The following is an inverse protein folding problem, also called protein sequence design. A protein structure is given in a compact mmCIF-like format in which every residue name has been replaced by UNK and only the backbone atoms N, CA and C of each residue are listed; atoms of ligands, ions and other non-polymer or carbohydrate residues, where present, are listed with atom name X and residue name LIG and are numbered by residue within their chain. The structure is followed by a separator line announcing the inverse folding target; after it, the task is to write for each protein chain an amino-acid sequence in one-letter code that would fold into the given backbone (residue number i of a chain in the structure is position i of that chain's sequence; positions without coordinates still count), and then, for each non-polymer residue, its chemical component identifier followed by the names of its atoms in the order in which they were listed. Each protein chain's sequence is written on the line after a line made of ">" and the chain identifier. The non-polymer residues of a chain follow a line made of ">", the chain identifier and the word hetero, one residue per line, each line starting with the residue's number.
data_IF_442176471785
#
_entry.id   IF_442176471785
#
_cell.length_a   1.000
_cell.length_b   1.000
_cell.length_c   1.000
_cell.angle_alpha   90.00
_cell.angle_beta   90.00
_cell.angle_gamma   90.00
#
_symmetry.space_group_name_H-M   'P 1'
#
loop_
_entity.id
_entity.type
_entity.pdbx_description
1 polymer ?
#
# COMPACT_ATOMS: atom_id res chain seq x y z
N UNK A 1 -7.90 -17.11 27.43
CA UNK A 1 -8.18 -15.60 27.55
C UNK A 1 -8.60 -14.46 26.96
N UNK A 2 -9.93 -13.81 27.67
CA UNK A 2 -11.21 -13.45 26.43
C UNK A 2 -10.94 -11.95 25.50
N UNK A 3 -9.85 -11.72 25.15
CA UNK A 3 -9.22 -10.54 24.24
C UNK A 3 -9.87 -11.39 22.78
N UNK A 4 -10.65 -10.14 22.39
CA UNK A 4 -10.62 -9.54 20.88
C UNK A 4 -9.49 -9.57 20.33
N UNK A 5 -9.03 -8.89 20.10
CA UNK A 5 -7.70 -8.63 19.54
C UNK A 5 -6.84 -8.57 19.89
N UNK A 6 -5.49 -8.91 18.92
CA UNK A 6 -3.93 -9.38 19.40
C UNK A 6 -3.10 -8.26 18.45
N UNK A 7 -2.49 -7.87 19.41
CA UNK A 7 -1.06 -6.98 18.64
C UNK A 7 -0.49 -7.63 17.39
N UNK A 8 0.09 -7.24 16.38
CA UNK A 8 0.74 -7.53 15.49
C UNK A 8 2.01 -7.17 16.12
N UNK A 9 2.90 -8.07 16.54
CA UNK A 9 3.98 -7.61 17.29
C UNK A 9 5.26 -8.22 16.13
N UNK A 10 4.56 -9.11 14.91
CA UNK A 10 5.41 -9.42 13.55
C UNK A 10 5.63 -8.22 12.40
N UNK A 11 4.22 -7.85 12.26
CA UNK A 11 4.71 -6.91 11.44
C UNK A 11 4.81 -5.74 11.84
N UNK A 12 4.79 -5.08 13.20
CA UNK A 12 5.76 -3.69 13.58
C UNK A 12 6.94 -4.09 13.50
N UNK A 13 7.50 -5.23 13.99
CA UNK A 13 9.25 -5.53 13.39
C UNK A 13 9.49 -5.56 12.47
N UNK A 14 9.26 -6.09 11.69
CA UNK A 14 9.33 -6.43 10.00
C UNK A 14 8.99 -5.20 9.45
N UNK A 15 8.19 -4.03 10.10
CA UNK A 15 7.51 -3.19 9.03
C UNK A 15 8.95 -1.71 9.55
N UNK A 16 9.26 -2.02 10.57
CA UNK A 16 9.97 -0.97 11.39
C UNK A 16 11.89 -0.94 10.69
N UNK A 17 12.06 -2.63 11.07
CA UNK A 17 13.24 -3.09 10.67
C UNK A 17 13.80 -2.53 9.33
N UNK A 18 12.30 -3.20 8.34
CA UNK A 18 12.56 -2.60 6.32
C UNK A 18 12.66 -1.44 6.23
N UNK A 19 12.07 -0.25 7.01
CA UNK A 19 12.08 1.29 7.05
C UNK A 19 13.37 1.87 7.53
N UNK A 20 14.33 0.79 8.69
CA UNK A 20 15.63 1.04 9.09
C UNK A 20 16.71 0.50 8.28
N UNK A 21 16.46 -0.05 7.29
CA UNK A 21 17.76 -0.80 6.14
C UNK A 21 17.66 0.20 4.93
N UNK A 22 19.02 0.49 4.49
CA UNK A 22 19.74 1.20 3.64
C UNK A 22 18.76 0.77 2.19
N UNK A 23 18.27 1.69 1.42
CA UNK A 23 18.03 1.68 0.14
C UNK A 23 18.59 0.35 -1.02
N UNK A 24 20.07 0.20 -0.96
CA UNK A 24 20.37 -0.44 -1.34
C UNK A 24 20.39 -2.19 -1.20
N UNK A 25 19.68 -2.55 0.04
CA UNK A 25 19.77 -3.53 1.00
C UNK A 25 18.27 -4.30 0.85
N UNK A 26 17.51 -3.32 0.69
CA UNK A 26 15.71 -3.44 0.82
C UNK A 26 15.31 -4.43 -0.22
N UNK A 27 15.44 -4.84 -1.56
CA UNK A 27 15.73 -5.94 -2.37
C UNK A 27 15.84 -7.27 -1.27
N UNK A 28 16.45 -7.17 -0.39
CA UNK A 28 17.05 -8.82 -0.09
C UNK A 28 15.39 -8.83 1.81
N UNK A 29 15.61 -7.57 2.15
CA UNK A 29 14.03 -7.30 3.20
C UNK A 29 13.16 -7.20 2.59
N UNK A 30 12.48 -7.54 1.13
CA UNK A 30 11.38 -7.05 0.15
C UNK A 30 10.23 -7.77 0.89
N UNK A 31 10.42 -9.08 1.25
CA UNK A 31 9.50 -9.83 1.94
C UNK A 31 9.14 -9.36 3.19
N UNK A 32 9.27 -8.64 4.15
CA UNK A 32 9.36 -8.27 5.13
C UNK A 32 8.10 -7.66 5.25
N UNK A 33 7.83 -6.47 4.09
CA UNK A 33 6.27 -6.33 4.13
C UNK A 33 5.05 -6.75 3.74
N UNK A 34 6.00 -8.10 2.91
CA UNK A 34 4.52 -9.24 2.93
C UNK A 34 4.34 -10.14 3.64
N UNK A 35 5.22 -10.76 4.45
CA UNK A 35 5.11 -11.24 5.49
C UNK A 35 4.02 -11.45 6.46
N UNK A 36 3.47 -10.80 7.18
CA UNK A 36 2.36 -10.60 8.06
C UNK A 36 0.89 -11.65 6.90
N UNK A 37 0.81 -11.17 5.98
CA UNK A 37 -0.30 -11.57 5.04
C UNK A 37 -0.44 -12.94 5.24
N UNK A 38 0.81 -14.03 5.12
CA UNK A 38 0.65 -14.79 5.25
C UNK A 38 0.01 -15.94 6.78
N UNK A 39 -0.13 -14.78 7.59
CA UNK A 39 -0.79 -15.38 9.16
C UNK A 39 -1.80 -14.52 9.60
N UNK A 40 -1.89 -13.49 8.37
CA UNK A 40 -2.54 -12.13 9.09
C UNK A 40 -4.35 -12.78 9.80
N UNK A 41 -4.72 -13.63 8.49
CA UNK A 41 -6.04 -14.03 8.53
C UNK A 41 -6.13 -15.10 10.08
N UNK A 42 -5.23 -15.53 10.34
CA UNK A 42 -4.98 -16.50 11.78
C UNK A 42 -5.89 -15.74 12.71
N UNK A 43 -5.77 -14.67 13.30
CA UNK A 43 -6.36 -13.67 14.51
C UNK A 43 -6.89 -12.55 13.96
N UNK A 44 -7.54 -11.53 15.21
CA UNK A 44 -7.86 -10.83 15.30
C UNK A 44 -7.30 -9.72 15.32
N UNK A 45 -6.07 -9.34 13.93
CA UNK A 45 -4.50 -8.50 14.47
C UNK A 45 -4.92 -7.04 14.41
N UNK A 46 -4.34 -6.31 15.38
CA UNK A 46 -4.22 -4.78 15.68
C UNK A 46 -2.85 -4.47 15.26
N UNK A 47 -2.52 -3.52 13.94
CA UNK A 47 -1.21 -3.02 13.95
C UNK A 47 -0.59 -1.66 15.17
N UNK A 48 -0.19 -2.20 15.54
CA UNK A 48 0.44 -1.11 16.73
C UNK A 48 1.68 -0.46 16.58
N UNK A 49 1.79 1.17 16.34
CA UNK A 49 2.92 1.53 16.74
C UNK A 49 2.79 1.90 18.14
N UNK A 50 3.14 1.58 19.71
CA UNK A 50 2.82 1.95 20.53
C UNK A 50 3.78 2.64 21.30
N UNK A 51 3.93 2.88 22.43
CA UNK A 51 4.88 3.20 23.72
C UNK A 51 6.03 2.81 23.54
N UNK A 52 5.84 1.37 23.66
CA UNK A 52 7.04 0.66 23.72
C UNK A 52 8.45 0.83 22.45
N UNK A 53 7.74 1.25 21.44
CA UNK A 53 8.50 1.72 20.22
C UNK A 53 9.22 2.70 20.30
N UNK A 54 8.73 3.89 21.09
CA UNK A 54 9.51 5.18 20.82
C UNK A 54 9.22 5.76 22.41
N UNK A 55 10.60 4.89 23.33
CA UNK A 55 10.56 4.81 24.85
C UNK A 55 12.31 4.38 25.33
N UNK A 56 12.86 4.69 25.95
CA UNK A 56 14.10 4.04 26.61
C UNK A 56 15.03 3.55 25.88
N UNK A 57 15.65 5.10 24.54
CA UNK A 57 16.96 4.38 24.16
C UNK A 57 16.20 3.80 22.38
N UNK A 58 14.77 3.96 22.64
CA UNK A 58 14.46 3.09 20.83
C UNK A 58 14.44 3.92 19.89
N UNK A 59 14.23 5.31 19.96
CA UNK A 59 14.31 6.07 18.97
C UNK A 59 13.12 6.57 19.24
N UNK A 60 12.35 7.42 18.08
CA UNK A 60 11.19 7.59 17.94
C UNK A 60 10.87 6.85 16.15
N UNK A 61 9.79 6.92 15.78
CA UNK A 61 9.21 6.67 14.54
C UNK A 61 10.02 7.06 13.31
N UNK A 62 10.49 8.02 13.08
CA UNK A 62 11.13 9.11 11.96
C UNK A 62 12.50 8.04 11.85
N UNK A 63 13.06 8.84 13.35
CA UNK A 63 14.37 8.69 13.62
C UNK A 63 14.85 7.17 13.54
N UNK A 64 13.87 6.52 13.58
CA UNK A 64 14.50 4.99 13.13
C UNK A 64 14.67 4.60 11.64
N UNK A 65 14.41 5.14 10.64
CA UNK A 65 14.02 5.82 9.82
C UNK A 65 15.46 5.84 8.66
N UNK A 66 15.51 4.99 7.60
CA UNK A 66 17.32 5.05 7.04
C UNK A 66 17.35 6.50 6.33
N UNK A 67 18.34 6.88 6.02
CA UNK A 67 18.22 8.26 4.91
C UNK A 67 18.53 9.05 5.76
N UNK A 68 18.42 10.58 4.96
CA UNK A 68 18.18 12.50 5.22
C UNK A 68 17.49 12.44 6.16
N UNK A 69 17.02 13.50 6.24
CA UNK A 69 16.01 14.27 6.89
C UNK A 69 15.24 14.19 6.08
N UNK A 70 15.12 14.54 4.42
CA UNK A 70 13.91 14.66 3.59
C UNK A 70 13.12 12.99 3.43
N UNK A 71 14.47 12.35 3.11
CA UNK A 71 14.41 11.06 3.19
C UNK A 71 13.31 9.91 4.23
N UNK A 72 13.54 10.40 5.24
CA UNK A 72 12.69 10.44 6.28
C UNK A 72 11.44 10.40 6.47
N UNK A 73 11.34 11.57 6.25
CA UNK A 73 10.18 12.52 5.98
C UNK A 73 9.52 11.94 4.97
N UNK A 74 9.62 11.69 3.56
CA UNK A 74 8.90 10.96 2.58
C UNK A 74 8.88 9.54 2.97
N UNK A 75 9.23 9.13 3.56
CA UNK A 75 9.14 7.38 4.46
C UNK A 75 8.32 7.61 5.46
N UNK A 76 8.59 8.14 6.56
CA UNK A 76 7.33 8.00 7.57
C UNK A 76 5.82 8.20 6.76
N UNK A 77 5.58 9.01 5.59
CA UNK A 77 4.20 9.06 5.18
C UNK A 77 3.99 8.05 4.55
N UNK A 78 4.80 7.53 3.70
CA UNK A 78 4.76 5.96 3.18
C UNK A 78 4.95 5.00 4.41
N UNK A 79 5.07 4.60 5.51
CA UNK A 79 5.01 4.32 6.55
C UNK A 79 3.44 4.40 7.02
N UNK A 80 3.32 4.97 7.18
CA UNK A 80 1.76 5.43 7.23
C UNK A 80 0.79 5.23 6.76
N UNK A 81 0.69 5.67 5.65
CA UNK A 81 0.06 5.11 4.08
C UNK A 81 -0.30 3.25 4.62
N UNK A 82 0.80 2.61 4.75
CA UNK A 82 1.32 0.58 3.90
C UNK A 82 0.12 0.82 5.76
N UNK A 83 0.56 1.22 6.80
CA UNK A 83 -0.45 0.75 8.08
C UNK A 83 -1.54 1.52 7.83
N UNK A 84 -1.71 2.10 7.79
CA UNK A 84 -3.38 3.17 7.26
C UNK A 84 -4.26 1.86 6.35
N UNK A 85 -3.62 1.31 5.17
CA UNK A 85 -3.97 0.50 3.99
C UNK A 85 -3.78 -0.92 4.52
N UNK A 86 -2.86 -1.32 5.00
CA UNK A 86 -2.96 -2.77 5.45
C UNK A 86 -4.14 -3.13 6.05
N UNK A 87 -4.51 -4.43 5.96
CA UNK A 87 -5.92 -4.89 6.73
C UNK A 87 -5.81 -4.92 8.43
N UNK A 88 -6.47 -4.69 9.41
CA UNK A 88 -6.83 -4.56 10.32
C UNK A 88 -6.72 -3.20 11.32
N UNK A 89 -7.12 -3.74 12.61
CA UNK A 89 -7.27 -2.01 13.29
C UNK A 89 -6.15 -1.24 13.73
N UNK A 90 -6.07 -0.06 13.80
CA UNK A 90 -4.85 0.80 13.85
C UNK A 90 -4.80 1.48 15.61
N UNK A 91 -3.63 0.86 15.83
CA UNK A 91 -3.08 1.90 17.11
C UNK A 91 -1.87 2.34 17.33
N UNK A 92 -2.18 3.82 16.65
CA UNK A 92 -0.83 4.89 16.78
C UNK A 92 -0.68 5.22 18.46
N UNK A 93 0.46 5.26 18.90
CA UNK A 93 0.26 6.38 20.20
C UNK A 93 0.98 8.06 19.95
N UNK A 94 0.01 8.24 20.95
CA UNK A 94 0.17 9.88 21.17
C UNK A 94 1.28 10.80 20.76
N UNK A 95 1.49 11.40 19.61
CA UNK A 95 3.06 12.18 19.56
C UNK A 95 3.92 11.40 18.34
N UNK A 96 2.90 10.44 18.12
CA UNK A 96 4.12 9.67 16.91
C UNK A 96 3.16 10.96 15.27
N UNK A 97 2.17 11.07 15.80
CA UNK A 97 1.37 12.02 14.71
C UNK A 97 2.60 12.91 14.33
N UNK A 98 3.15 14.00 15.13
CA UNK A 98 3.78 14.95 15.20
C UNK A 98 4.94 14.88 14.40
N UNK A 99 5.47 13.40 14.08
CA UNK A 99 7.21 13.11 13.46
C UNK A 99 8.10 13.48 14.51
N UNK A 100 7.73 13.68 15.52
CA UNK A 100 8.90 13.76 16.47
C UNK A 100 9.79 13.32 16.48
N UNK A 101 11.29 13.67 17.12
CA UNK A 101 12.68 13.76 17.34
C UNK A 101 13.00 13.19 18.69
N UNK A 102 12.45 13.51 19.52
CA UNK A 102 12.31 13.26 21.06
C UNK A 102 11.93 12.33 21.67
N UNK A 103 11.79 11.13 22.05
CA UNK A 103 11.20 10.26 22.57
C UNK A 103 10.23 10.94 23.99
N UNK A 104 9.39 9.85 23.73
CA UNK A 104 8.28 9.91 24.51
C UNK A 104 8.70 10.07 26.22
N UNK A 105 8.25 10.68 27.08
CA UNK A 105 8.45 10.83 28.08
C UNK A 105 7.27 11.49 29.19
N UNK A 106 7.00 10.62 29.98
CA UNK A 106 5.57 10.50 30.63
C UNK A 106 5.80 12.17 31.74
N UNK A 107 7.19 12.91 31.58
CA UNK A 107 6.95 13.78 32.55
C UNK A 107 7.22 14.89 32.13
N UNK A 108 7.15 15.01 30.80
CA UNK A 108 7.06 16.24 29.33
C UNK A 108 5.94 16.17 28.67
N UNK A 109 5.54 17.63 28.89
CA UNK A 109 4.53 17.91 27.14
C UNK A 109 5.30 17.36 25.72
N UNK A 110 4.01 16.94 25.13
CA UNK A 110 4.13 16.75 23.41
C UNK A 110 5.03 17.72 23.18
N UNK A 111 5.87 17.49 21.89
CA UNK A 111 6.94 18.55 21.17
C UNK A 111 5.63 19.52 20.18
N UNK A 112 4.40 20.13 20.98
CA UNK A 112 3.60 20.91 19.97
C UNK A 112 4.14 21.99 19.44
N UNK A 113 5.68 22.45 20.02
CA UNK A 113 6.24 23.51 19.12
C UNK A 113 6.99 23.09 17.38
N UNK A 114 6.88 21.87 17.32
CA UNK A 114 7.33 21.26 16.29
C UNK A 114 6.29 21.46 14.82
N UNK A 115 4.98 22.23 15.14
CA UNK A 115 3.95 22.57 14.70
C UNK A 115 4.29 23.70 13.75
N UNK A 116 5.45 24.60 14.15
CA UNK A 116 5.65 25.63 13.56
C UNK A 116 6.98 25.37 12.10
N UNK A 117 6.75 24.12 12.26
CA UNK A 117 7.78 23.63 11.15
C UNK A 117 7.15 22.93 10.17
N UNK A 118 7.74 23.43 8.39
CA UNK A 118 6.63 22.92 7.66
C UNK A 118 6.36 21.04 7.49
N UNK A 119 7.36 20.86 7.64
CA UNK A 119 7.03 19.23 7.48
C UNK A 119 6.31 18.49 8.88
N UNK A 120 7.00 18.88 9.80
CA UNK A 120 6.12 18.86 11.04
C UNK A 120 4.63 19.16 11.01
N UNK A 121 3.59 20.03 10.68
CA UNK A 121 2.71 20.61 10.25
C UNK A 121 1.69 20.06 8.97
N UNK A 122 2.46 19.95 8.11
CA UNK A 122 1.64 19.05 6.93
C UNK A 122 1.96 17.60 7.10
N UNK A 123 2.92 17.04 7.90
CA UNK A 123 2.83 15.34 7.71
C UNK A 123 1.20 15.42 8.82
N UNK A 124 1.42 16.64 9.90
CA UNK A 124 0.05 16.21 11.02
C UNK A 124 -1.39 15.50 10.47
N UNK A 125 -1.46 16.95 9.27
CA UNK A 125 -2.59 16.94 8.57
C UNK A 125 -2.56 15.99 7.61
N UNK A 126 -1.43 15.49 6.58
CA UNK A 126 -1.24 14.39 6.45
C UNK A 126 -2.19 13.18 7.37
N UNK A 127 -1.55 12.94 8.41
CA UNK A 127 -1.63 11.74 8.85
C UNK A 127 -3.58 11.84 8.96
N UNK A 128 -3.81 13.22 9.58
CA UNK A 128 -5.60 13.34 9.66
C UNK A 128 -6.17 12.78 8.66
N UNK A 129 -5.13 12.97 7.10
CA UNK A 129 -6.17 12.71 6.18
C UNK A 129 -5.83 11.35 6.11
N UNK A 130 -5.23 10.82 6.20
CA UNK A 130 -5.17 9.37 6.49
C UNK A 130 -6.32 8.35 6.91
N UNK A 131 -6.18 8.94 8.58
CA UNK A 131 -7.37 9.31 8.96
C UNK A 131 -9.13 9.01 8.71
N UNK A 132 -8.85 10.23 7.92
CA UNK A 132 -10.59 10.89 7.13
C UNK A 132 -10.51 9.37 6.39
N UNK A 133 -9.74 9.40 5.49
CA UNK A 133 -9.97 8.15 4.44
C UNK A 133 -10.14 6.53 5.13
N UNK A 134 -9.76 6.39 5.71
CA UNK A 134 -9.41 4.91 6.79
C UNK A 134 -11.23 5.12 7.04
N UNK A 135 -11.79 6.28 7.85
CA UNK A 135 -13.03 6.48 8.50
C UNK A 135 -14.21 6.36 7.40
N UNK A 136 -14.32 6.55 6.35
CA UNK A 136 -14.87 7.68 5.10
C UNK A 136 -15.03 6.45 3.69
N UNK A 137 -13.63 5.42 3.68
CA UNK A 137 -13.45 4.61 2.66
C UNK A 137 -14.03 3.22 3.05
N UNK A 138 -15.27 2.67 2.95
CA UNK A 138 -15.58 1.02 3.15
C UNK A 138 -14.69 0.34 3.42
N UNK A 139 -14.09 0.08 1.57
CA UNK A 139 -12.61 -0.57 1.68
C UNK A 139 -11.72 -0.94 2.31
N UNK A 140 -11.54 0.39 3.29
CA UNK A 140 -10.17 0.57 4.60
C UNK A 140 -10.11 -0.18 5.42
N UNK A 141 -12.14 -0.64 5.54
CA UNK A 141 -12.33 -1.09 7.35
C UNK A 141 -13.64 -1.90 7.15
N UNK A 142 -14.12 -1.96 5.80
CA UNK A 142 -14.98 -3.25 5.70
C UNK A 142 -14.45 -4.06 5.19
N UNK A 143 -14.86 -5.60 6.40
CA UNK A 143 -14.27 -6.54 5.83
C UNK A 143 -12.57 -7.18 5.86
N UNK A 144 -11.96 -5.73 6.59
CA UNK A 144 -10.51 -6.13 7.15
C UNK A 144 -10.23 -7.36 7.86
N UNK A 145 -10.82 -8.17 8.11
CA UNK A 145 -10.39 -9.87 8.69
C UNK A 145 -11.23 -11.18 7.71
N UNK A 146 -12.03 -10.12 6.09
CA UNK A 146 -12.38 -11.00 4.95
C UNK A 146 -10.98 -11.40 4.04
N UNK A 147 -10.12 -12.68 4.30
CA UNK A 147 -9.14 -12.72 3.09
C UNK A 147 -9.75 -12.36 1.76
N UNK A 148 -11.15 -12.35 1.41
CA UNK A 148 -11.69 -12.14 0.19
C UNK A 148 -11.48 -10.31 -0.08
N UNK A 149 -11.42 -9.59 1.06
CA UNK A 149 -11.14 -8.26 0.68
C UNK A 149 -9.95 -7.32 0.87
N UNK A 150 -9.20 -8.46 0.47
CA UNK A 150 -7.68 -8.21 -0.14
C UNK A 150 -6.87 -8.89 -1.21
N UNK A 151 -6.36 -8.25 -2.16
CA UNK A 151 -5.70 -9.05 -3.35
C UNK A 151 -4.16 -8.16 -3.45
N UNK A 152 -3.06 -9.44 -3.43
CA UNK A 152 -1.98 -8.72 -4.26
C UNK A 152 -2.16 -8.05 -5.84
N UNK A 153 -1.73 -6.93 -6.12
CA UNK A 153 -1.62 -7.02 -7.32
C UNK A 153 0.15 -6.77 -7.65
N UNK A 154 0.96 -6.67 -6.78
CA UNK A 154 2.45 -6.28 -7.06
C UNK A 154 3.02 -6.98 -6.05
N UNK A 155 3.78 -7.90 -5.48
CA UNK A 155 4.26 -8.19 -4.59
C UNK A 155 5.57 -9.04 -4.83
N UNK A 156 6.17 -9.00 -6.05
CA UNK A 156 7.37 -10.03 -6.04
C UNK A 156 8.37 -8.24 -7.31
N UNK A 157 7.81 -7.24 -6.86
CA UNK A 157 8.99 -6.35 -7.35
C UNK A 157 9.64 -5.82 -6.47
N UNK A 158 10.54 -6.83 -6.28
CA UNK A 158 11.65 -6.56 -4.97
C UNK A 158 12.88 -5.48 -5.76
N UNK A 159 13.61 -5.72 -6.36
CA UNK A 159 14.67 -4.43 -7.14
C UNK A 159 13.59 -3.38 -7.49
N UNK A 160 12.68 -3.13 -7.96
CA UNK A 160 12.05 -1.75 -7.81
C UNK A 160 11.95 -0.94 -6.31
N UNK A 161 11.65 -1.95 -5.55
CA UNK A 161 10.88 -1.82 -4.18
C UNK A 161 9.55 -1.05 -4.27
N UNK A 162 8.56 -1.91 -5.41
CA UNK A 162 7.02 -1.26 -5.24
C UNK A 162 6.52 -2.39 -4.63
N UNK A 163 5.12 -2.13 -3.99
CA UNK A 163 4.10 -2.93 -3.42
C UNK A 163 3.27 -2.17 -4.00
N UNK A 164 1.82 -2.73 -4.25
CA UNK A 164 0.63 -2.75 -4.54
C UNK A 164 -0.47 -3.75 -4.12
N UNK A 165 -1.57 -3.05 -4.06
CA UNK A 165 -2.43 -4.29 -3.17
C UNK A 165 -4.04 -3.51 -3.74
N UNK A 166 -5.46 -4.42 -3.62
CA UNK A 166 -6.36 -3.93 -3.46
C UNK A 166 -7.00 -4.20 -2.06
N UNK A 167 -7.92 -2.89 -1.99
CA UNK A 167 -8.65 -3.38 -0.49
C UNK A 167 -10.09 -3.49 -1.01
N UNK A 168 -11.03 -4.56 -0.36
CA UNK A 168 -12.52 -4.14 -1.17
C UNK A 168 -13.02 -4.29 0.01
N UNK A 169 -14.38 -3.73 -0.07
CA UNK A 169 -15.17 -3.45 0.77
C UNK A 169 -16.54 -2.68 0.74
N UNK A 170 -18.09 -3.12 0.98
CA UNK A 170 -18.95 -2.42 0.82
C UNK A 170 -19.34 -2.33 -0.65
N UNK A 171 -18.65 -2.86 -1.80
CA UNK A 171 -19.07 -2.70 -2.98
C UNK A 171 -17.41 -1.85 -3.87
N UNK A 172 -17.16 -1.26 -2.87
CA UNK A 172 -16.17 -0.69 -3.33
C UNK A 172 -14.59 -1.52 -3.21
N UNK A 173 -14.13 -0.79 -4.62
CA UNK A 173 -12.32 -1.28 -4.09
C UNK A 173 -11.39 -0.16 -4.66
N UNK A 174 -10.38 -0.10 -3.45
CA UNK A 174 -9.15 0.30 -3.53
C UNK A 174 -8.00 0.04 -4.12
N UNK A 175 -7.07 0.97 -4.95
CA UNK A 175 -5.61 0.54 -5.42
C UNK A 175 -5.04 0.98 -4.27
N UNK A 176 -3.99 0.43 -3.39
CA UNK A 176 -3.03 1.12 -2.56
C UNK A 176 -1.56 0.38 -3.42
N UNK A 177 -0.75 1.73 -3.93
CA UNK A 177 0.47 1.42 -4.52
C UNK A 177 1.55 2.07 -3.85
N UNK A 178 3.04 1.53 -3.28
CA UNK A 178 3.72 2.32 -2.63
C UNK A 178 5.40 1.74 -3.34
N UNK A 179 6.50 2.98 -3.39
CA UNK A 179 7.54 3.00 -3.87
C UNK A 179 8.46 2.85 -2.82
N UNK A 180 9.20 2.20 -1.72
CA UNK A 180 10.38 2.41 -1.39
C UNK A 180 11.45 2.30 -1.73
N UNK A 181 11.87 2.74 -2.56
CA UNK A 181 12.86 2.99 -2.91
C UNK A 181 13.15 4.73 -3.38
N UNK A 182 14.59 5.44 -3.18
CA UNK A 182 15.00 6.63 -3.45
C UNK A 182 15.00 6.62 -5.19
N UNK A 183 14.39 5.63 -5.82
CA UNK A 183 13.99 5.95 -6.98
C UNK A 183 12.55 6.79 -7.72
N UNK A 184 12.84 7.23 -8.82
CA UNK A 184 11.31 7.35 -9.23
C UNK A 184 10.78 6.90 -10.04
N UNK A 185 9.71 5.65 -10.21
CA UNK A 185 9.12 4.86 -11.46
C UNK A 185 8.26 6.05 -12.74
N UNK A 186 8.45 5.82 -13.53
CA UNK A 186 7.78 6.38 -14.53
C UNK A 186 7.07 5.27 -15.05
N UNK A 187 5.34 5.01 -14.87
CA UNK A 187 4.76 4.33 -15.79
C UNK A 187 4.73 2.79 -15.55
N UNK A 188 4.82 2.78 -14.13
CA UNK A 188 5.28 1.28 -13.42
C UNK A 188 3.85 0.41 -13.72
N UNK A 189 4.08 -0.65 -14.84
CA UNK A 189 2.88 -1.37 -15.13
C UNK A 189 2.26 -1.84 -13.79
N UNK A 190 1.02 -1.90 -13.39
CA UNK A 190 0.05 -3.04 -13.11
C UNK A 190 -0.79 -3.49 -13.44
N UNK A 191 -1.08 -5.00 -13.06
CA UNK A 191 -2.31 -5.67 -14.25
C UNK A 191 -3.26 -6.15 -13.47
N UNK A 192 -4.54 -5.96 -14.58
CA UNK A 192 -5.89 -5.64 -14.23
C UNK A 192 -6.40 -7.14 -14.79
N UNK A 193 -7.24 -7.80 -14.20
CA UNK A 193 -7.85 -8.98 -15.05
C UNK A 193 -8.93 -8.05 -15.69
N UNK A 194 -9.77 -6.87 -15.50
CA UNK A 194 -10.82 -6.04 -15.98
C UNK A 194 -10.01 -4.96 -16.06
N UNK A 195 -10.76 -4.15 -17.32
CA UNK A 195 -10.68 -2.70 -18.06
C UNK A 195 -10.91 -1.85 -16.44
N UNK A 196 -10.61 -0.83 -16.14
CA UNK A 196 -10.84 -0.04 -14.96
C UNK A 196 -10.25 1.37 -15.13
N UNK A 197 -11.17 2.32 -14.65
CA UNK A 197 -10.54 3.50 -13.92
C UNK A 197 -9.84 3.80 -13.22
N UNK A 198 -9.04 4.88 -12.59
CA UNK A 198 -8.45 4.62 -11.43
C UNK A 198 -8.53 6.37 -10.99
N UNK A 199 -9.51 6.80 -9.94
CA UNK A 199 -9.42 8.12 -9.55
C UNK A 199 -8.79 8.34 -8.39
N UNK A 200 -8.24 8.80 -8.18
CA UNK A 200 -6.69 9.95 -7.43
C UNK A 200 -7.13 9.90 -6.20
N UNK A 201 -6.96 9.67 -4.95
CA UNK A 201 -7.99 9.91 -2.94
C UNK A 201 -6.57 10.00 -2.56
N UNK A 202 -4.71 10.00 -2.62
CA UNK A 202 -4.44 10.60 -1.71
C UNK A 202 -2.89 9.92 -2.90
N UNK A 203 -1.91 11.09 -2.75
CA UNK A 203 -0.62 10.60 -3.01
C UNK A 203 0.12 11.82 -1.87
N UNK A 204 1.27 10.90 -1.24
CA UNK A 204 2.25 10.95 0.10
C UNK A 204 2.92 12.25 -0.28
N UNK A 205 3.30 12.33 -1.45
CA UNK A 205 4.01 13.01 -1.87
C UNK A 205 3.94 14.37 -2.90
N UNK A 206 2.38 14.60 -2.65
CA UNK A 206 1.54 15.82 -3.03
C UNK A 206 2.13 17.46 -2.62
N UNK A 207 2.41 18.38 -3.41
CA UNK A 207 2.62 19.61 -2.40
C UNK A 207 2.16 20.03 -1.34
N UNK A 208 0.82 19.66 -1.35
CA UNK A 208 0.44 19.97 0.41
C UNK A 208 0.63 19.02 1.61
N UNK A 209 1.17 18.30 1.24
CA UNK A 209 2.37 17.44 2.34
C UNK A 209 3.48 17.62 2.36
N UNK A 210 3.82 18.69 1.46
CA UNK A 210 5.37 19.21 1.64
C UNK A 210 6.50 18.43 1.27
N UNK A 211 5.59 17.26 0.17
CA UNK A 211 6.22 16.52 -1.12
C UNK A 211 6.73 16.55 -1.87
N UNK A 212 7.62 15.99 -2.91
CA UNK A 212 8.51 16.59 -3.70
C UNK A 212 7.67 16.18 -5.77
N UNK A 213 6.57 15.38 -5.46
CA UNK A 213 5.58 15.56 -6.54
C UNK A 213 4.60 16.64 -6.95
N UNK A 214 5.06 16.52 -8.51
CA UNK A 214 4.56 17.85 -8.57
C UNK A 214 3.22 17.61 -10.16
N UNK A 215 3.14 16.41 -10.31
CA UNK A 215 2.11 15.23 -10.93
C UNK A 215 0.84 15.96 -10.96
N UNK A 216 -0.06 16.66 -11.85
CA UNK A 216 -1.48 16.72 -11.83
C UNK A 216 -2.39 15.51 -12.39
N UNK A 217 -1.60 14.22 -12.74
CA UNK A 217 -2.91 13.68 -13.39
C UNK A 217 -3.38 12.60 -12.19
N UNK A 218 -4.75 12.94 -11.75
CA UNK A 218 -5.36 12.23 -10.88
C UNK A 218 -6.44 11.10 -11.34
N UNK A 219 -6.47 10.92 -12.61
CA UNK A 219 -7.84 10.05 -13.31
C UNK A 219 -6.65 9.07 -14.10
N UNK A 220 -6.64 8.08 -14.16
CA UNK A 220 -6.11 6.96 -15.17
C UNK A 220 -6.74 5.88 -15.74
N UNK A 221 -6.69 5.44 -16.78
CA UNK A 221 -7.02 4.00 -17.70
C UNK A 221 -6.62 3.33 -17.66
N UNK A 222 -6.74 2.07 -17.36
CA UNK A 222 -6.06 0.67 -18.04
C UNK A 222 -6.17 0.75 -19.65
N UNK A 223 -4.79 0.04 -20.05
CA UNK A 223 -4.54 -0.05 -21.56
C UNK A 223 -4.62 -1.54 -21.70
N UNK A 224 -5.39 -2.03 -23.14
CA UNK A 224 -5.39 -3.40 -23.51
C UNK A 224 -3.76 -4.12 -23.55
N UNK A 225 -3.25 -5.36 -23.30
CA UNK A 225 -1.92 -5.54 -23.11
C UNK A 225 -1.84 -6.06 -21.40
N UNK A 226 -0.86 -7.21 -21.05
CA UNK A 226 -0.95 -7.49 -19.66
C UNK A 226 0.14 -9.11 -19.68
N UNK A 227 0.07 -9.18 -18.35
CA UNK A 227 0.88 -10.25 -18.40
C UNK A 227 0.43 -11.45 -17.30
N UNK A 228 0.85 -12.58 -17.04
CA UNK A 228 -0.07 -13.90 -16.46
C UNK A 228 -1.04 -13.62 -16.54
N UNK A 229 -2.17 -13.85 -17.44
CA UNK A 229 -3.76 -13.92 -17.29
C UNK A 229 -4.53 -12.32 -16.64
N UNK A 230 -3.64 -11.55 -16.47
CA UNK A 230 -4.03 -9.97 -16.55
C UNK A 230 -4.35 -9.43 -17.68
N UNK A 231 -5.12 -9.34 -18.49
CA UNK A 231 -4.78 -8.73 -20.19
C UNK A 231 -5.06 -7.40 -20.22
N UNK A 232 -4.86 -6.04 -18.62
CA UNK A 232 -5.06 -5.08 -18.83
C UNK A 232 -3.75 -4.60 -18.02
N UNK A 233 -3.72 -3.38 -18.25
CA UNK A 233 -2.46 -2.85 -17.91
C UNK A 233 -2.70 -1.07 -17.39
N UNK A 234 -2.72 -0.78 -15.84
CA UNK A 234 -2.73 0.48 -15.46
C UNK A 234 -1.27 1.39 -15.26
N UNK A 235 -0.80 2.28 -16.03
CA UNK A 235 0.60 2.55 -16.02
C UNK A 235 0.17 3.87 -14.86
N UNK A 236 1.46 3.59 -13.67
CA UNK A 236 1.30 4.26 -12.54
C UNK A 236 2.84 5.29 -12.53
N UNK A 237 2.77 6.95 -12.29
CA UNK A 237 3.62 7.49 -12.11
C UNK A 237 4.36 7.01 -10.61
N UNK A 238 5.03 6.71 -9.82
CA UNK A 238 5.38 6.58 -8.55
C UNK A 238 6.99 7.19 -7.92
N UNK A 239 6.58 8.55 -6.86
CA UNK A 239 7.49 9.14 -6.65
C UNK A 239 8.38 8.63 -6.52
N UNK A 240 9.74 8.66 -5.56
CA UNK A 240 10.59 7.92 -5.11
C UNK A 240 10.45 8.40 -3.25
N UNK A 241 10.16 6.85 -2.27
CA UNK A 241 9.84 6.54 -0.86
C UNK A 241 8.23 7.25 -1.28
N UNK A 242 7.68 6.98 -2.12
CA UNK A 242 6.25 7.75 -2.07
C UNK A 242 4.58 6.72 -2.57
N UNK A 243 3.81 6.95 -2.10
CA UNK A 243 2.34 6.33 -1.82
C UNK A 243 1.33 6.87 -2.86
N UNK A 244 0.43 5.83 -3.56
CA UNK A 244 -0.59 6.35 -3.98
C UNK A 244 -1.96 5.69 -3.54
N UNK A 245 -2.84 6.18 -3.59
CA UNK A 245 -4.04 5.39 -3.04
C UNK A 245 -4.99 5.87 -4.73
N UNK A 246 -5.83 5.05 -5.12
CA UNK A 246 -7.14 5.45 -5.62
C UNK A 246 -8.19 4.18 -5.82
N UNK A 247 -9.77 5.26 -5.70
CA UNK A 247 -10.40 4.00 -6.31
C UNK A 247 -10.60 4.07 -7.58
N UNK A 248 -11.03 2.58 -7.63
CA UNK A 248 -11.21 1.95 -9.03
C UNK A 248 -12.56 1.69 -9.36
N UNK A 249 -13.11 2.02 -10.75
CA UNK A 249 -13.91 2.04 -11.39
C UNK A 249 -14.30 1.21 -12.34
N UNK A 250 -14.56 -0.16 -12.32
CA UNK A 250 -14.72 -1.32 -13.55
C UNK A 250 -15.37 -0.36 -14.36
N UNK A 251 -14.63 -0.96 -16.22
CA UNK A 251 -15.06 -0.31 -17.17
C UNK A 251 -15.63 -1.46 -18.17
N UNK A 252 -16.32 -1.47 -19.17
CA UNK A 252 -16.76 -2.02 -20.30
C UNK A 252 -15.45 -2.22 -20.90
N UNK A 253 -15.25 -3.58 -21.10
CA UNK A 253 -14.09 -3.82 -22.06
C UNK A 253 -14.24 -3.12 -23.28
N UNK A 254 -13.11 -2.38 -23.75
CA UNK A 254 -13.44 -1.98 -25.39
C UNK A 254 -13.51 -3.05 -26.71
N UNK A 255 -14.29 -2.49 -27.35
CA UNK A 255 -14.80 -3.86 -28.33
C UNK A 255 -14.01 -4.45 -29.14
N UNK A 256 -12.93 -4.10 -29.60
CA UNK A 256 -11.90 -5.44 -29.90
C UNK A 256 -11.01 -5.94 -29.30
N UNK A 257 -10.93 -5.56 -28.03
CA UNK A 257 -10.57 -6.35 -26.86
C UNK A 257 -11.38 -7.45 -26.19
N UNK A 258 -12.63 -7.15 -26.64
CA UNK A 258 -14.04 -8.31 -25.98
C UNK A 258 -14.04 -9.31 -27.47
N UNK A 259 -13.80 -8.65 -28.67
CA UNK A 259 -13.95 -9.80 -29.73
C UNK A 259 -12.67 -10.73 -29.65
N UNK A 260 -11.53 -10.17 -29.49
CA UNK A 260 -9.80 -11.26 -29.08
C UNK A 260 -10.14 -11.83 -28.24
N UNK A 261 -10.97 -11.47 -26.57
CA UNK A 261 -11.33 -12.10 -26.08
C UNK A 261 -12.08 -13.58 -26.02
N UNK A 262 -13.08 -13.30 -27.22
CA UNK A 262 -14.26 -14.51 -27.15
C UNK A 262 -13.62 -15.18 -28.13
N UNK A 263 -12.16 -14.52 -29.21
CA UNK A 263 -11.84 -15.67 -30.10
C UNK A 263 -10.65 -16.50 -29.24
N UNK A 264 -9.91 -15.67 -28.46
CA UNK A 264 -8.99 -16.98 -27.58
C UNK A 264 -9.83 -17.96 -26.69
N UNK A 265 -10.54 -17.50 -26.17
CA UNK A 265 -11.69 -18.72 -25.72
C UNK A 265 -12.48 -19.47 -26.25
N UNK A 266 -13.01 -19.44 -27.34
CA UNK A 266 -13.80 -19.87 -28.72
C UNK A 266 -12.62 -21.08 -28.90
N UNK A 267 -11.23 -20.75 -29.06
CA UNK A 267 -10.01 -21.55 -29.58
C UNK A 267 -9.50 -22.24 -28.53
N UNK A 268 -9.37 -21.99 -27.08
CA UNK A 268 -9.29 -23.02 -25.93
C UNK A 268 -10.12 -24.16 -26.23
N UNK A 269 -11.21 -23.70 -26.26
CA UNK A 269 -12.92 -24.85 -26.33
C UNK A 269 -12.51 -25.60 -27.15
N UNK A 270 -12.44 -25.21 -28.53
CA UNK A 270 -11.85 -26.12 -29.61
C UNK A 270 -11.00 -26.99 -29.48
N UNK A 271 -9.51 -26.77 -28.83
CA UNK A 271 -8.24 -27.39 -28.64
C UNK A 271 -9.09 -28.24 -27.45
N UNK A 272 -9.60 -28.03 -26.53
CA UNK A 272 -10.39 -28.77 -25.28
C UNK A 272 -10.92 -29.73 -25.82
N UNK A 273 -11.87 -29.60 -26.69
CA UNK A 273 -13.12 -30.40 -27.76
C UNK A 273 -12.43 -32.27 -28.54
N UNK A 274 -11.21 -31.27 -29.32
CA UNK A 274 -10.09 -32.26 -29.82
C UNK A 274 -9.62 -33.05 -28.83
N UNK A 275 -8.88 -32.41 -28.12
CA UNK A 275 -8.19 -33.33 -27.27
C UNK A 275 -9.77 -34.13 -26.23
N UNK A 276 -10.47 -33.98 -25.81
CA UNK A 276 -11.25 -35.22 -25.67
C UNK A 276 -11.56 -36.26 -26.64
N UNK A 277 -11.75 -35.73 -27.70
CA UNK A 277 -12.34 -36.65 -28.75
C UNK A 277 -11.12 -37.25 -28.97
N UNK A 278 -9.59 -37.35 -29.23
CA UNK A 278 -8.47 -37.86 -28.95
C UNK A 278 -8.24 -39.16 -27.89
N UNK A 279 -8.89 -38.47 -26.66
CA UNK A 279 -8.48 -39.57 -25.12
C UNK A 279 -9.77 -40.59 -25.18
N UNK A 280 -11.16 -40.66 -25.93
CA UNK A 280 -12.10 -41.14 -25.78
C UNK A 280 -11.72 -42.39 -27.46
N UNK A 281 -10.85 -42.56 -28.13
CA UNK A 281 -10.47 -43.31 -29.08
C UNK A 281 -9.23 -44.40 -28.95
N UNK A 282 -8.90 -44.48 -27.57
CA UNK A 282 -7.92 -45.18 -27.27
C UNK A 282 -8.36 -45.80 -25.90
#
# INVERSE_FOLDING_TARGET
>A
IGFDYKWDMGWMHDTLDYFATPFGERPDAYHKLTFSMQYFYNELYLLALSHDEVVHGKKTIIDKLWGTYEEKCAQLRTLYFYMYTHPGKKLNFMGNELGHFREWDEKKELDWGLMKYPFHDSFQKYFAELGRLYATEPALYDGEYNPNCFEWIACESRDEGVYAWLRKGAGQTILCVMNTQNTVHKKFPLYFQYPCAADELLNSEAACWNGADRSRTRHLHTTDGGVYGRDYTLSVDLPAMGSRMYRITPEAPHPEAAQASARKAAAQKRKATIAAKQNSKK
#
